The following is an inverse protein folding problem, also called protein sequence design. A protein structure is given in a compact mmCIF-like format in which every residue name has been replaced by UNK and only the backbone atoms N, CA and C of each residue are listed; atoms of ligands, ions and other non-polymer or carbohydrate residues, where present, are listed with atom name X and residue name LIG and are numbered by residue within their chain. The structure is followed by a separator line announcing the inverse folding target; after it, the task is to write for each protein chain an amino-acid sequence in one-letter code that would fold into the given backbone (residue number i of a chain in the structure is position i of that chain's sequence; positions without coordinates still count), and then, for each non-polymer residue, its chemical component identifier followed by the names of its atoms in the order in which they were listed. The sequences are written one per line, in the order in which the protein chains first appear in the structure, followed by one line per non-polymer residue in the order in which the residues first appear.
data_IF_464368100644
#
_entry.id   IF_464368100644
#
_cell.length_a   1.000
_cell.length_b   1.000
_cell.length_c   1.000
_cell.angle_alpha   90.00
_cell.angle_beta   90.00
_cell.angle_gamma   90.00
#
_symmetry.space_group_name_H-M   'P 1'
#
loop_
_entity.id
_entity.type
_entity.pdbx_description
1 polymer ?
#
# COMPACT_ATOMS: atom_id res chain seq x y z
N UNK A 1 -21.13 3.12 -3.06
CA UNK A 1 -19.74 4.13 -3.78
C UNK A 1 -19.16 4.66 -2.52
N UNK A 2 -19.63 4.76 -1.29
CA UNK A 2 -18.50 5.42 -0.60
C UNK A 2 -17.90 4.66 0.10
N UNK A 3 -17.97 3.23 0.20
CA UNK A 3 -17.24 2.10 0.82
C UNK A 3 -15.62 1.53 -0.08
N UNK A 4 -16.02 1.94 -1.61
CA UNK A 4 -15.14 1.81 -2.37
C UNK A 4 -14.10 3.01 -2.64
N UNK A 5 -14.53 4.19 -2.53
CA UNK A 5 -14.19 5.28 -2.39
C UNK A 5 -12.94 5.55 -1.53
N UNK A 6 -13.73 5.07 -0.05
CA UNK A 6 -13.14 5.66 1.28
C UNK A 6 -12.09 4.48 1.65
N UNK A 7 -12.41 3.43 1.28
CA UNK A 7 -11.45 1.94 2.33
C UNK A 7 -10.09 1.80 1.94
N UNK A 8 -9.77 1.32 3.15
CA UNK A 8 -8.10 1.67 2.78
C UNK A 8 -7.35 -0.36 3.04
N UNK A 9 -6.41 -0.38 2.44
CA UNK A 9 -5.74 -1.59 3.16
C UNK A 9 -5.26 -1.26 4.45
N UNK A 10 -5.17 -2.44 5.19
CA UNK A 10 -3.94 -2.44 6.69
C UNK A 10 -3.52 -3.93 6.92
N UNK A 11 -2.66 -3.38 7.29
CA UNK A 11 -1.54 -4.44 7.40
C UNK A 11 -2.47 -6.00 8.53
N UNK A 12 -3.85 -5.71 9.08
CA UNK A 12 -3.98 -6.63 9.97
C UNK A 12 -5.09 -6.82 9.06
N UNK A 13 -5.30 -8.84 9.57
CA UNK A 13 -6.52 -9.43 8.76
C UNK A 13 -7.67 -8.78 9.23
N UNK A 14 -8.74 -9.46 7.95
CA UNK A 14 -9.89 -9.00 8.27
C UNK A 14 -10.57 -7.79 7.67
N UNK A 15 -11.65 -7.46 8.29
CA UNK A 15 -12.56 -6.37 7.84
C UNK A 15 -12.14 -5.09 9.35
N UNK A 16 -12.02 -4.12 9.10
CA UNK A 16 -12.42 -2.70 9.99
C UNK A 16 -12.63 -1.92 9.94
N UNK A 17 -13.02 -1.10 10.91
CA UNK A 17 -13.79 0.33 10.53
C UNK A 17 -12.69 1.64 10.48
N UNK A 18 -13.41 2.06 9.60
CA UNK A 18 -12.23 3.19 8.97
C UNK A 18 -11.77 4.31 10.06
N UNK A 19 -10.70 4.89 10.35
CA UNK A 19 -10.39 5.74 11.34
C UNK A 19 -10.98 7.27 10.56
N UNK A 20 -11.38 7.22 9.28
CA UNK A 20 -11.95 8.30 8.46
C UNK A 20 -12.98 8.86 8.86
N UNK A 21 -13.70 8.13 9.21
CA UNK A 21 -15.15 8.11 9.74
C UNK A 21 -16.13 7.41 8.69
N UNK A 22 -15.65 7.19 6.99
CA UNK A 22 -16.37 6.59 6.27
C UNK A 22 -15.56 5.55 5.63
N UNK A 23 -16.09 4.26 4.81
CA UNK A 23 -15.33 3.23 4.47
C UNK A 23 -14.83 2.31 5.63
N UNK A 24 -14.23 1.04 5.13
CA UNK A 24 -13.60 0.68 6.00
C UNK A 24 -11.97 -0.10 5.79
N UNK A 25 -11.58 -0.27 6.80
CA UNK A 25 -10.05 -0.88 6.48
C UNK A 25 -10.21 -2.70 5.95
N UNK A 26 -9.16 -3.41 5.69
CA UNK A 26 -9.38 -4.37 4.48
C UNK A 26 -7.93 -5.11 4.55
N UNK A 27 -8.51 -6.10 5.01
CA UNK A 27 -6.33 -6.90 5.23
C UNK A 27 -6.11 -8.00 3.72
N UNK A 28 -5.20 -8.46 3.82
CA UNK A 28 -4.31 -8.79 2.44
C UNK A 28 -5.54 -10.33 2.30
N UNK A 29 -6.13 -10.58 3.65
CA UNK A 29 -6.83 -12.00 2.95
C UNK A 29 -8.21 -11.42 2.40
N UNK A 30 -8.73 -10.50 2.82
CA UNK A 30 -9.58 -9.96 1.88
C UNK A 30 -9.75 -9.71 0.56
N UNK A 31 -8.60 -8.97 0.75
CA UNK A 31 -8.29 -8.37 -1.49
C UNK A 31 -7.75 -10.06 -1.97
N UNK A 32 -7.27 -10.67 -1.16
CA UNK A 32 -7.07 -11.78 -1.99
C UNK A 32 -8.08 -12.83 -2.62
N UNK A 33 -9.24 -12.92 -1.73
CA UNK A 33 -10.63 -13.45 -1.22
C UNK A 33 -11.24 -12.46 -2.52
N UNK A 34 -10.97 -11.24 -2.24
CA UNK A 34 -11.89 -10.22 -3.46
C UNK A 34 -11.30 -10.37 -5.06
N UNK A 35 -10.35 -10.52 -5.26
CA UNK A 35 -9.50 -10.64 -6.62
C UNK A 35 -9.99 -11.97 -7.14
N UNK A 36 -9.83 -13.05 -6.25
CA UNK A 36 -10.22 -14.76 -6.76
C UNK A 36 -11.70 -14.90 -6.94
N UNK A 37 -12.50 -14.21 -6.60
CA UNK A 37 -13.93 -14.56 -6.56
C UNK A 37 -14.34 -13.68 -8.15
N UNK A 38 -13.52 -12.65 -8.20
CA UNK A 38 -13.70 -11.70 -9.29
C UNK A 38 -12.95 -12.03 -10.66
N UNK A 39 -11.84 -13.17 -10.26
CA UNK A 39 -10.87 -13.48 -11.63
C UNK A 39 -10.30 -12.49 -11.62
N UNK A 40 -10.38 -11.45 -11.03
CA UNK A 40 -8.95 -9.92 -10.65
C UNK A 40 -7.55 -10.60 -10.06
N UNK A 41 -6.52 -10.15 -10.76
CA UNK A 41 -5.34 -10.32 -10.67
C UNK A 41 -4.55 -8.92 -9.50
N UNK A 42 -5.01 -7.98 -9.53
CA UNK A 42 -4.10 -7.04 -9.42
C UNK A 42 -5.90 -6.05 -8.46
N UNK A 43 -5.56 -5.16 -7.30
CA UNK A 43 -6.12 -4.58 -7.08
C UNK A 43 -5.20 -3.13 -6.97
N UNK A 44 -5.02 -1.72 -7.68
CA UNK A 44 -4.09 -0.38 -7.83
C UNK A 44 -5.25 0.58 -7.69
N UNK A 45 -4.87 1.24 -6.63
CA UNK A 45 -5.32 2.18 -5.81
C UNK A 45 -4.32 3.24 -5.26
N UNK A 46 -5.07 4.20 -4.78
CA UNK A 46 -4.26 5.63 -4.37
C UNK A 46 -5.13 5.74 -2.73
N UNK A 47 -5.44 7.04 -2.71
CA UNK A 47 -5.84 7.78 -1.52
C UNK A 47 -4.90 7.40 0.22
N UNK A 48 -4.15 6.89 -0.27
CA UNK A 48 -3.34 6.89 0.97
C UNK A 48 -2.04 7.79 0.82
N UNK A 49 -0.95 8.20 1.39
CA UNK A 49 0.11 8.94 1.31
C UNK A 49 0.95 7.75 1.39
N UNK A 50 2.03 7.70 0.56
CA UNK A 50 3.31 6.58 0.56
C UNK A 50 4.38 7.55 0.26
N UNK A 51 5.16 7.79 1.06
CA UNK A 51 6.61 8.35 1.12
C UNK A 51 7.48 8.05 -0.36
N UNK A 52 7.33 6.59 -0.84
CA UNK A 52 7.82 6.08 -1.78
C UNK A 52 7.25 6.10 -3.13
N UNK A 53 6.18 7.13 -2.93
CA UNK A 53 5.09 7.10 -4.39
C UNK A 53 4.05 5.66 -4.48
N UNK A 54 5.02 4.45 -4.00
CA UNK A 54 4.04 3.48 -4.22
C UNK A 54 3.95 2.64 -2.85
N UNK A 55 3.70 1.53 -2.36
CA UNK A 55 3.68 0.56 -1.24
C UNK A 55 2.91 -0.95 -1.67
N UNK A 56 3.40 -1.84 -1.87
CA UNK A 56 2.40 -3.36 -1.68
C UNK A 56 2.00 -3.12 -0.58
N UNK A 57 0.79 -4.19 -0.22
CA UNK A 57 0.44 -4.14 1.24
C UNK A 57 0.96 -5.22 1.72
N UNK A 58 0.80 -5.08 2.49
CA UNK A 58 1.74 -6.52 3.61
C UNK A 58 0.75 -7.33 3.53
N UNK A 59 1.05 -8.60 3.76
CA UNK A 59 0.85 -9.92 3.94
C UNK A 59 0.42 -10.02 5.66
N UNK A 60 -1.24 -10.31 5.97
CA UNK A 60 -0.99 -10.18 7.10
C UNK A 60 -0.09 -11.39 7.98
N UNK A 61 0.63 -10.85 8.81
CA UNK A 61 1.14 -12.36 9.22
C UNK A 61 0.51 -13.15 10.04
N UNK A 62 0.26 -14.23 9.92
CA UNK A 62 -0.53 -15.00 10.53
C UNK A 62 0.19 -15.23 12.14
N UNK A 63 -0.47 -15.66 12.88
CA UNK A 63 -0.71 -15.56 14.46
C UNK A 63 0.37 -16.94 14.70
N UNK A 64 0.72 -17.40 13.72
CA UNK A 64 2.16 -18.90 13.58
C UNK A 64 2.96 -18.31 14.04
N UNK A 65 3.44 -17.11 13.80
CA UNK A 65 4.89 -16.53 13.94
C UNK A 65 5.21 -16.16 15.29
N UNK A 66 4.21 -15.91 16.34
CA UNK A 66 3.77 -15.51 17.97
C UNK A 66 3.79 -16.77 18.52
N UNK A 67 3.06 -18.33 17.98
CA UNK A 67 2.91 -19.57 18.46
C UNK A 67 3.94 -20.10 18.54
N UNK A 68 4.95 -20.15 16.88
CA UNK A 68 5.92 -20.69 17.18
C UNK A 68 7.29 -19.92 18.43
N UNK A 69 6.90 -18.87 18.04
CA UNK A 69 8.23 -17.85 19.41
C UNK A 69 7.81 -18.45 20.99
N UNK A 70 6.89 -18.69 21.08
CA UNK A 70 6.17 -18.86 22.53
C UNK A 70 6.31 -20.17 23.03
N UNK A 71 6.36 -21.66 22.14
CA UNK A 71 6.17 -22.49 22.50
C UNK A 71 7.53 -23.82 22.66
N UNK A 72 8.41 -23.18 21.94
CA UNK A 72 9.80 -24.33 22.07
C UNK A 72 10.92 -23.99 22.58
N UNK A 73 11.52 -24.55 23.41
CA UNK A 73 12.98 -24.56 23.54
C UNK A 73 13.66 -25.12 22.69
N UNK A 74 14.75 -23.73 22.42
CA UNK A 74 15.28 -23.87 20.75
C UNK A 74 16.21 -24.83 20.58
N UNK A 75 16.18 -25.16 19.55
CA UNK A 75 17.45 -25.89 18.94
C UNK A 75 17.70 -24.62 17.45
N UNK A 76 19.26 -24.32 17.43
CA UNK A 76 19.30 -23.28 16.76
C UNK A 76 19.21 -23.57 15.29
N UNK A 77 19.33 -25.18 14.55
CA UNK A 77 18.90 -25.20 13.46
C UNK A 77 17.29 -24.97 13.19
N UNK A 78 16.34 -24.88 14.06
CA UNK A 78 14.67 -24.75 13.82
C UNK A 78 14.55 -22.94 13.62
N UNK A 79 15.17 -22.94 13.76
CA UNK A 79 15.15 -20.77 13.69
C UNK A 79 15.88 -20.89 12.36
N UNK A 80 17.17 -21.15 11.92
CA UNK A 80 17.13 -20.96 10.13
C UNK A 80 16.16 -21.65 9.56
N UNK A 81 15.74 -22.99 9.54
CA UNK A 81 14.28 -23.39 9.21
C UNK A 81 13.26 -22.27 9.08
N UNK A 82 13.17 -21.92 10.06
CA UNK A 82 12.14 -20.81 9.69
C UNK A 82 12.19 -19.71 9.47
N UNK A 83 12.95 -19.21 9.40
CA UNK A 83 13.65 -17.99 8.69
C UNK A 83 13.48 -17.90 7.34
N UNK A 84 14.39 -19.40 6.76
CA UNK A 84 14.23 -19.70 5.69
C UNK A 84 12.78 -19.94 4.69
N UNK A 85 11.80 -20.61 5.90
CA UNK A 85 10.38 -20.74 4.79
C UNK A 85 9.99 -19.68 5.39
N UNK A 86 10.18 -18.43 6.00
CA UNK A 86 9.34 -17.39 6.13
C UNK A 86 10.52 -16.45 5.18
N UNK A 87 10.91 -16.50 4.60
CA UNK A 87 11.90 -15.87 3.28
C UNK A 87 11.22 -16.54 2.27
N UNK A 88 11.26 -17.52 2.49
CA UNK A 88 10.20 -18.10 1.21
C UNK A 88 8.39 -18.09 1.13
N UNK A 89 8.04 -17.64 2.01
CA UNK A 89 6.46 -16.98 2.27
C UNK A 89 6.44 -15.70 1.79
N UNK A 90 7.75 -14.75 1.62
CA UNK A 90 7.76 -13.32 1.88
C UNK A 90 8.58 -13.34 0.06
N UNK A 91 8.58 -14.18 -0.55
CA UNK A 91 8.86 -14.86 -2.22
C UNK A 91 7.51 -14.76 -2.61
N UNK A 92 6.72 -15.43 -2.15
CA UNK A 92 5.59 -16.66 -2.73
C UNK A 92 4.61 -14.95 -2.23
N UNK A 93 4.80 -14.14 -1.76
CA UNK A 93 3.63 -13.19 -1.54
C UNK A 93 2.95 -12.65 -2.72
N UNK A 94 1.52 -12.94 -2.60
CA UNK A 94 0.37 -12.58 -3.75
C UNK A 94 0.50 -11.42 -3.51
N UNK A 95 1.07 -10.66 -4.27
CA UNK A 95 1.07 -9.08 -4.94
C UNK A 95 -0.73 -8.77 -5.22
N UNK A 96 -1.30 -8.68 -4.48
CA UNK A 96 -2.71 -8.84 -4.60
C UNK A 96 -3.48 -6.93 -4.59
N UNK A 97 -2.70 -6.15 -3.83
CA UNK A 97 -3.45 -4.57 -3.59
C UNK A 97 -1.79 -4.06 -3.94
N UNK A 98 -1.84 -2.83 -4.55
CA UNK A 98 -0.73 -1.92 -4.60
C UNK A 98 -1.60 -0.27 -4.43
N UNK A 99 -0.70 0.51 -3.23
CA UNK A 99 -1.16 1.70 -2.72
C UNK A 99 -0.43 2.67 -4.17
N UNK A 100 -0.52 3.30 -4.89
CA UNK A 100 0.01 3.99 -5.61
C UNK A 100 -0.26 5.56 -5.35
N UNK A 101 0.57 6.35 -5.36
CA UNK A 101 0.00 7.60 -5.32
C UNK A 101 1.01 8.97 -5.73
N UNK A 102 0.52 9.82 -6.72
CA UNK A 102 1.25 10.17 -7.83
C UNK A 102 1.02 11.71 -7.39
N UNK A 103 1.25 12.02 -6.28
CA UNK A 103 1.18 13.64 -5.81
C UNK A 103 2.87 13.83 -4.42
N UNK A 104 3.93 14.16 -5.90
CA UNK A 104 4.94 14.40 -4.83
C UNK A 104 4.73 16.02 -3.94
N UNK A 105 5.76 15.50 -3.04
CA UNK A 105 5.60 16.58 -1.59
C UNK A 105 4.57 17.39 -1.37
N UNK A 106 3.37 16.43 -1.13
CA UNK A 106 2.20 16.06 -0.88
C UNK A 106 1.92 17.71 -0.41
N UNK A 107 0.85 18.48 -0.23
CA UNK A 107 0.61 19.78 0.48
C UNK A 107 2.09 20.89 0.58
N UNK A 108 2.83 20.48 -0.19
CA UNK A 108 3.74 20.96 -0.11
C UNK A 108 5.02 21.04 1.09
N UNK A 109 4.76 19.99 1.66
CA UNK A 109 5.50 19.99 3.04
C UNK A 109 5.65 18.01 3.28
N UNK A 110 5.38 17.34 2.49
CA UNK A 110 5.13 15.73 3.18
C UNK A 110 6.66 15.27 2.68
N UNK A 111 7.28 15.84 1.74
CA UNK A 111 8.54 15.67 0.98
C UNK A 111 8.70 14.16 0.17
N UNK A 112 7.05 13.44 0.22
CA UNK A 112 7.14 12.33 -0.28
C UNK A 112 7.48 12.56 -1.39
N UNK A 113 7.99 11.29 -2.37
CA UNK A 113 7.89 10.91 -4.08
C UNK A 113 6.80 10.93 -4.21
N UNK A 114 6.24 10.69 -5.72
CA UNK A 114 5.27 10.48 -6.49
C UNK A 114 5.48 9.08 -7.14
N UNK A 115 4.29 8.61 -7.63
CA UNK A 115 4.63 7.19 -8.67
C UNK A 115 3.84 7.32 -9.69
N UNK A 116 4.28 6.54 -10.69
CA UNK A 116 3.27 5.88 -11.55
C UNK A 116 3.42 4.75 -11.91
N UNK A 117 2.47 3.68 -11.84
CA UNK A 117 2.29 2.32 -12.32
C UNK A 117 1.73 1.85 -14.04
N UNK A 118 2.92 1.85 -14.33
CA UNK A 118 2.64 1.51 -15.98
C UNK A 118 2.48 -0.12 -15.68
N UNK A 119 1.29 -0.83 -17.04
CA UNK A 119 0.75 -1.83 -17.06
C UNK A 119 0.92 -2.23 -18.56
N UNK A 120 2.02 -2.90 -18.47
CA UNK A 120 1.63 -3.56 -20.14
C UNK A 120 0.88 -4.96 -20.64
N UNK A 121 1.06 -4.74 -21.86
CA UNK A 121 0.13 -6.02 -22.56
C UNK A 121 0.02 -7.57 -21.49
N UNK A 122 0.99 -8.03 -21.40
CA UNK A 122 1.73 -9.15 -20.55
C UNK A 122 0.81 -8.95 -18.96
N UNK A 123 0.82 -7.98 -18.46
CA UNK A 123 0.43 -7.71 -17.54
C UNK A 123 1.66 -7.27 -16.82
N UNK A 124 2.95 -6.87 -17.31
CA UNK A 124 3.81 -6.37 -16.80
C UNK A 124 3.83 -5.17 -15.80
N UNK A 125 4.48 -4.89 -14.98
CA UNK A 125 4.37 -3.87 -14.02
C UNK A 125 5.34 -3.24 -13.73
N UNK A 126 5.62 -1.80 -14.24
CA UNK A 126 6.50 -0.93 -13.88
C UNK A 126 6.13 0.39 -13.05
N UNK A 127 6.91 1.01 -12.61
CA UNK A 127 6.54 1.91 -11.57
C UNK A 127 7.87 2.96 -11.58
N UNK A 128 7.35 3.65 -11.98
CA UNK A 128 8.32 5.22 -12.53
C UNK A 128 8.22 5.53 -11.11
N UNK A 129 9.18 6.38 -10.76
CA UNK A 129 9.11 7.11 -9.37
C UNK A 129 9.53 8.63 -9.96
N UNK A 130 8.56 9.88 -9.04
CA UNK A 130 9.46 11.31 -9.91
C UNK A 130 9.11 11.74 -8.75
N UNK A 131 10.03 12.83 -8.48
CA UNK A 131 10.18 14.35 -7.52
C UNK A 131 9.70 14.88 -7.94
N UNK A 132 9.01 16.49 -7.16
CA UNK A 132 8.46 17.41 -7.10
C UNK A 132 9.51 18.10 -8.17
N UNK A 133 8.65 19.05 -9.03
CA UNK A 133 9.35 20.06 -10.10
C UNK A 133 10.29 21.19 -8.88
N UNK A 134 10.97 21.16 -9.50
CA UNK A 134 11.92 22.54 -9.07
C UNK A 134 10.53 23.63 -8.66
N UNK A 135 11.01 24.46 -8.23
CA UNK A 135 9.80 25.27 -7.39
C UNK A 135 10.49 26.71 -8.54
N UNK A 136 9.34 26.96 -9.92
CA UNK A 136 9.74 28.20 -10.21
C UNK A 136 9.13 29.82 -9.59
N UNK A 137 10.43 29.93 -9.47
CA UNK A 137 10.37 31.37 -9.10
C UNK A 137 9.13 31.83 -9.69
N UNK A 138 8.04 32.38 -9.59
CA UNK A 138 7.02 33.25 -10.54
C UNK A 138 7.28 34.30 -10.10
N UNK A 139 7.75 35.55 -10.79
CA UNK A 139 7.24 36.84 -10.54
C UNK A 139 6.17 37.16 -9.56
N UNK A 140 5.94 37.87 -8.52
CA UNK A 140 5.19 38.14 -7.92
C UNK A 140 4.18 38.72 -8.21
N UNK A 141 3.01 37.85 -9.00
CA UNK A 141 1.87 38.18 -9.43
C UNK A 141 0.75 38.08 -8.25
N UNK A 142 0.38 38.56 -7.60
CA UNK A 142 -1.10 38.27 -6.67
C UNK A 142 -1.71 37.29 -6.99
N UNK A 143 -1.31 35.68 -6.83
CA UNK A 143 -2.40 34.79 -6.79
C UNK A 143 -3.96 35.20 -6.24
N UNK A 144 -4.68 35.71 -6.77
CA UNK A 144 -6.01 35.62 -6.19
C UNK A 144 -6.56 34.42 -5.83
N UNK A 145 -6.51 33.70 -4.51
CA UNK A 145 -7.25 32.44 -5.09
C UNK A 145 -8.72 32.45 -5.30
N UNK A 146 -8.86 32.00 -5.81
CA UNK A 146 -10.53 31.29 -6.27
C UNK A 146 -11.69 31.33 -5.36
N UNK A 147 -12.72 32.05 -5.23
CA UNK A 147 -13.23 32.29 -3.87
C UNK A 147 -13.93 30.88 -3.96
N UNK A 148 -14.20 29.62 -4.88
CA UNK A 148 -14.49 28.40 -4.51
C UNK A 148 -13.94 27.46 -3.41
N UNK A 149 -12.74 28.27 -2.99
CA UNK A 149 -11.73 27.00 -1.92
C UNK A 149 -12.04 27.80 -0.62
N UNK A 150 -12.80 28.50 -0.36
CA UNK A 150 -12.78 29.87 0.67
C UNK A 150 -14.09 28.89 1.70
#
# INVERSE_FOLDING_TARGET
MCDLLWSDPDDRCGWGISPRGAGYTFGQDIAAQFNHTNGLSLVARAHQLVMEGYNWCQVCEPKLKWLMLLGMGFHWSLIRICNYIFHLLEILQEKNVVTVFSAPNYCYRCGNLAAILEIGENMDQNFLQFDPAPRQLEPDTTRKTPDYFL
#
